data_IF_861364791036
#
_entry.id   IF_861364791036
#
_cell.length_a   1.000
_cell.length_b   1.000
_cell.length_c   1.000
_cell.angle_alpha   90.00
_cell.angle_beta   90.00
_cell.angle_gamma   90.00
#
_symmetry.space_group_name_H-M   'P 1'
#
loop_
_entity.id
_entity.type
_entity.pdbx_description
1 polymer ?
#
# COMPACT_ATOMS: atom_id res chain seq x y z
N UNK A 1 78.68 2.46 -57.88
CA UNK A 1 79.90 3.49 -57.34
C UNK A 1 79.52 3.87 -56.08
N UNK A 2 80.05 3.25 -55.04
CA UNK A 2 79.89 3.92 -53.41
C UNK A 2 81.13 4.46 -52.81
N UNK A 3 80.44 5.02 -51.37
CA UNK A 3 81.21 5.11 -50.10
C UNK A 3 80.69 5.46 -49.08
N UNK A 4 80.84 4.15 -48.22
CA UNK A 4 80.42 4.66 -46.39
C UNK A 4 81.42 5.43 -46.10
N UNK A 5 80.69 6.26 -44.96
CA UNK A 5 80.95 6.18 -43.85
C UNK A 5 80.06 7.63 -43.28
N UNK A 6 80.25 7.59 -41.56
CA UNK A 6 80.23 7.09 -40.66
C UNK A 6 79.28 7.48 -39.45
N UNK A 7 78.82 6.51 -38.69
CA UNK A 7 77.48 7.29 -37.39
C UNK A 7 79.19 7.52 -36.34
N UNK A 8 78.40 8.99 -35.16
CA UNK A 8 79.06 8.29 -33.84
C UNK A 8 77.72 8.68 -33.08
N UNK A 9 77.08 8.01 -32.42
CA UNK A 9 77.12 8.37 -31.08
C UNK A 9 75.56 8.73 -30.27
N UNK A 10 75.02 8.20 -29.64
CA UNK A 10 73.67 8.17 -28.85
C UNK A 10 74.76 9.14 -27.46
N UNK A 11 73.38 9.96 -26.75
CA UNK A 11 73.40 10.27 -25.36
C UNK A 11 71.99 10.37 -24.83
N UNK A 12 71.86 10.63 -23.79
CA UNK A 12 70.08 9.80 -23.18
C UNK A 12 69.18 10.57 -22.34
N UNK A 13 68.11 10.49 -22.83
CA UNK A 13 66.40 10.56 -21.96
C UNK A 13 66.34 11.47 -21.63
N UNK A 14 65.38 12.74 -21.79
CA UNK A 14 64.57 13.18 -21.02
C UNK A 14 63.50 12.05 -21.11
N UNK A 15 62.47 11.50 -20.70
CA UNK A 15 60.80 11.17 -20.33
C UNK A 15 60.88 12.14 -19.38
N UNK A 16 59.46 12.90 -20.38
CA UNK A 16 58.43 13.79 -19.16
C UNK A 16 57.69 12.75 -18.68
N UNK A 17 57.94 12.47 -18.03
CA UNK A 17 56.98 12.10 -16.36
C UNK A 17 55.88 12.75 -16.52
N UNK A 18 54.64 12.70 -17.17
CA UNK A 18 53.28 12.78 -16.80
C UNK A 18 52.87 12.50 -15.66
N UNK A 19 52.18 13.17 -14.44
CA UNK A 19 51.63 12.54 -13.29
C UNK A 19 50.68 11.45 -13.31
N UNK A 20 51.40 10.50 -13.13
CA UNK A 20 50.72 8.81 -12.71
C UNK A 20 48.99 9.52 -11.99
N UNK A 21 48.42 9.27 -12.49
CA UNK A 21 46.58 9.40 -12.12
C UNK A 21 46.71 7.88 -11.30
N UNK A 22 47.11 8.12 -9.58
CA UNK A 22 46.92 6.68 -9.14
C UNK A 22 45.28 6.64 -8.96
N UNK A 23 44.79 5.73 -8.86
CA UNK A 23 43.61 5.46 -7.88
C UNK A 23 42.52 6.82 -7.31
N UNK A 24 41.66 6.37 -8.44
CA UNK A 24 40.53 6.68 -8.20
C UNK A 24 39.43 5.38 -9.24
N UNK A 25 39.61 4.17 -7.90
CA UNK A 25 38.73 3.49 -7.95
C UNK A 25 37.30 3.99 -8.01
N UNK A 26 36.44 4.17 -9.13
CA UNK A 26 35.34 4.96 -9.06
C UNK A 26 33.97 3.66 -8.80
N UNK A 27 33.53 3.46 -7.29
CA UNK A 27 32.79 2.58 -6.81
C UNK A 27 31.35 2.37 -7.99
N UNK A 28 31.52 2.12 -9.18
CA UNK A 28 30.68 1.78 -9.88
C UNK A 28 29.41 1.20 -9.21
N UNK A 29 28.50 1.26 -8.70
CA UNK A 29 27.52 0.87 -8.32
C UNK A 29 27.33 -0.46 -8.87
N UNK A 30 27.61 -1.64 -8.75
CA UNK A 30 27.18 -2.82 -9.24
C UNK A 30 25.98 -2.78 -9.92
N UNK A 31 26.05 -2.97 -11.83
CA UNK A 31 25.23 -2.76 -12.24
C UNK A 31 24.07 -4.31 -12.03
N UNK A 32 22.81 -4.25 -12.06
CA UNK A 32 21.46 -5.09 -11.68
C UNK A 32 21.84 -6.27 -12.55
N UNK A 33 22.61 -6.66 -13.28
CA UNK A 33 23.50 -8.09 -13.90
C UNK A 33 24.31 -8.18 -13.66
N UNK A 34 25.46 -7.84 -11.94
CA UNK A 34 26.10 -8.07 -11.74
C UNK A 34 25.42 -8.98 -9.90
N UNK A 35 24.38 -9.14 -9.57
CA UNK A 35 24.29 -9.93 -9.04
C UNK A 35 23.79 -11.05 -9.47
N UNK A 36 24.40 -12.05 -8.43
CA UNK A 36 24.34 -13.90 -8.60
C UNK A 36 22.94 -14.28 -9.12
N UNK A 37 22.48 -14.84 -9.74
CA UNK A 37 21.15 -15.45 -10.72
C UNK A 37 20.78 -16.11 -9.10
N UNK A 38 20.07 -15.54 -8.32
CA UNK A 38 19.10 -16.11 -7.02
C UNK A 38 18.50 -17.31 -7.36
N UNK A 39 18.71 -18.38 -6.57
CA UNK A 39 18.37 -19.95 -6.96
C UNK A 39 16.88 -19.38 -6.61
N UNK A 40 15.70 -19.83 -7.45
CA UNK A 40 14.11 -19.84 -7.64
C UNK A 40 13.29 -19.75 -6.25
N UNK A 41 14.11 -20.74 -5.59
CA UNK A 41 13.67 -21.08 -3.97
C UNK A 41 13.79 -20.02 -3.06
N UNK A 42 14.72 -19.46 -3.16
CA UNK A 42 15.50 -18.55 -2.31
C UNK A 42 14.94 -17.20 -2.67
N UNK A 43 14.46 -16.79 -3.73
CA UNK A 43 13.92 -15.91 -4.20
C UNK A 43 12.10 -16.15 -4.04
N UNK A 44 11.41 -17.08 -3.92
CA UNK A 44 10.24 -17.70 -3.51
C UNK A 44 10.49 -17.26 -1.75
N UNK A 45 11.19 -17.93 -1.12
CA UNK A 45 11.32 -17.67 0.42
C UNK A 45 11.18 -16.59 0.75
N UNK A 46 11.84 -15.47 0.28
CA UNK A 46 12.37 -14.11 0.50
C UNK A 46 10.35 -13.69 0.32
N UNK A 47 10.07 -13.91 -0.87
CA UNK A 47 8.89 -13.05 -1.27
C UNK A 47 7.70 -13.26 -0.14
N UNK A 48 8.14 -14.83 0.52
CA UNK A 48 6.85 -15.20 1.10
C UNK A 48 7.16 -15.00 2.42
N UNK A 49 8.27 -14.45 3.58
CA UNK A 49 8.78 -13.94 4.36
C UNK A 49 7.95 -12.49 4.35
N UNK A 50 8.55 -12.20 3.51
CA UNK A 50 8.01 -10.46 3.34
C UNK A 50 6.33 -10.44 3.24
N UNK A 51 6.04 -11.18 2.31
CA UNK A 51 4.21 -11.17 2.32
C UNK A 51 3.67 -11.55 3.82
N UNK A 52 4.34 -12.26 4.50
CA UNK A 52 4.40 -12.75 5.69
C UNK A 52 4.29 -11.44 6.94
N UNK A 53 5.50 -10.77 6.54
CA UNK A 53 5.55 -9.67 7.16
C UNK A 53 4.68 -8.34 6.87
N UNK A 54 4.03 -8.45 5.74
CA UNK A 54 3.03 -7.32 5.87
C UNK A 54 1.80 -8.21 6.05
N UNK A 55 1.24 -8.94 5.48
CA UNK A 55 0.20 -9.80 6.43
C UNK A 55 -0.14 -9.76 8.19
N UNK A 56 1.14 -9.78 8.89
CA UNK A 56 1.07 -9.60 10.27
C UNK A 56 0.69 -7.96 10.62
N UNK A 57 1.39 -7.55 10.18
CA UNK A 57 1.63 -5.98 10.62
C UNK A 57 -0.15 -5.50 9.96
N UNK A 58 -0.42 -5.48 8.80
CA UNK A 58 -1.46 -4.97 8.11
C UNK A 58 -3.10 -5.92 8.77
N UNK A 59 -2.91 -7.27 9.80
CA UNK A 59 -3.73 -8.16 10.07
C UNK A 59 -3.90 -7.87 11.42
N UNK A 60 -3.12 -7.16 12.34
CA UNK A 60 -3.35 -6.56 13.15
C UNK A 60 -4.02 -5.32 13.35
N UNK A 61 -3.90 -4.50 12.52
CA UNK A 61 -5.26 -3.40 11.83
C UNK A 61 -6.22 -3.85 11.85
N UNK A 62 -6.76 -5.00 11.84
CA UNK A 62 -7.98 -5.27 11.64
C UNK A 62 -8.73 -5.63 13.10
N UNK A 63 -8.16 -5.64 14.10
CA UNK A 63 -8.79 -5.38 15.95
C UNK A 63 -9.29 -4.11 16.09
N UNK A 64 -8.57 -2.86 15.30
CA UNK A 64 -9.36 -1.51 15.17
C UNK A 64 -10.34 -1.56 14.44
N UNK A 65 -10.49 -2.08 13.36
CA UNK A 65 -11.51 -2.64 12.82
C UNK A 65 -12.56 -3.13 13.29
N UNK A 66 -12.43 -4.10 14.05
CA UNK A 66 -13.38 -4.60 15.08
C UNK A 66 -13.94 -3.74 16.16
N UNK A 67 -13.26 -3.11 16.98
CA UNK A 67 -13.71 -2.24 18.22
C UNK A 67 -14.07 -0.94 17.52
N UNK A 68 -13.94 -0.57 16.35
CA UNK A 68 -14.45 0.44 15.49
C UNK A 68 -15.87 0.53 15.46
N UNK A 69 -16.21 -0.98 14.74
CA UNK A 69 -17.16 -1.17 13.92
C UNK A 69 -18.74 -1.99 15.39
N UNK A 70 -18.17 -2.47 16.46
CA UNK A 70 -18.67 -2.29 17.38
C UNK A 70 -19.20 -0.81 18.26
N UNK A 71 -18.43 0.04 18.10
CA UNK A 71 -18.39 1.00 18.91
C UNK A 71 -19.35 1.94 17.85
N UNK A 72 -19.42 1.74 16.79
CA UNK A 72 -20.38 2.06 15.63
C UNK A 72 -22.08 1.64 15.76
N UNK A 73 -22.21 0.64 16.59
CA UNK A 73 -23.67 0.09 17.18
C UNK A 73 -23.80 -1.33 16.07
N UNK A 74 -22.65 -1.86 15.35
CA UNK A 74 -22.49 -2.91 14.70
C UNK A 74 -22.55 -4.15 16.22
N UNK A 75 -23.16 -5.53 16.31
CA UNK A 75 -22.87 -6.45 16.61
C UNK A 75 -21.30 -7.29 15.82
N UNK A 76 -21.04 -8.48 17.34
CA UNK A 76 -19.84 -8.83 16.77
C UNK A 76 -19.74 -9.74 15.43
N UNK A 77 -21.42 -10.35 15.38
CA UNK A 77 -21.09 -11.21 14.00
C UNK A 77 -21.36 -10.39 12.71
N UNK A 78 -22.31 -8.94 12.94
CA UNK A 78 -22.49 -8.20 11.30
C UNK A 78 -20.49 -8.11 11.39
N UNK A 79 -20.11 -7.47 12.46
CA UNK A 79 -18.92 -6.78 12.10
C UNK A 79 -17.96 -7.95 11.77
N UNK A 80 -18.07 -8.97 11.98
CA UNK A 80 -17.68 -10.45 11.12
C UNK A 80 -17.91 -10.45 9.71
N UNK A 81 -18.92 -10.79 9.62
CA UNK A 81 -19.74 -10.89 8.67
C UNK A 81 -19.58 -9.83 7.09
N UNK A 82 -19.43 -8.42 7.66
CA UNK A 82 -19.29 -7.83 6.96
C UNK A 82 -17.14 -7.39 6.56
N UNK A 83 -16.61 -8.04 7.34
CA UNK A 83 -15.12 -8.11 7.33
C UNK A 83 -14.90 -9.45 6.36
N UNK A 84 -15.48 -11.05 6.43
CA UNK A 84 -15.37 -11.33 5.58
C UNK A 84 -15.85 -10.79 3.88
N UNK A 85 -17.04 -10.88 3.77
CA UNK A 85 -17.60 -10.07 2.66
C UNK A 85 -17.30 -8.72 1.69
N UNK A 86 -16.80 -8.02 2.37
CA UNK A 86 -16.30 -6.79 2.35
C UNK A 86 -14.86 -6.46 2.34
N UNK A 87 -13.91 -7.85 2.04
CA UNK A 87 -12.32 -8.07 2.46
C UNK A 87 -11.49 -6.16 1.50
N UNK A 88 -11.47 -5.06 2.20
CA UNK A 88 -11.08 -3.85 1.18
C UNK A 88 -10.42 -3.39 2.00
N UNK A 89 -10.48 -3.18 3.68
CA UNK A 89 -10.10 -2.97 4.62
C UNK A 89 -10.25 -0.94 4.54
N UNK A 90 -10.39 -0.24 3.33
CA UNK A 90 -10.63 1.17 3.87
C UNK A 90 -12.45 1.23 3.53
N UNK A 91 -12.77 0.39 2.71
CA UNK A 91 -14.16 0.37 2.16
C UNK A 91 -14.60 0.17 3.46
N UNK A 92 -14.28 -0.84 4.72
CA UNK A 92 -15.19 -0.76 5.51
C UNK A 92 -15.09 -0.10 6.62
N UNK A 93 -14.41 0.51 6.65
CA UNK A 93 -13.93 1.94 7.67
C UNK A 93 -14.53 2.85 7.36
N UNK A 94 -15.19 3.35 5.69
CA UNK A 94 -16.30 4.39 5.30
C UNK A 94 -17.47 3.63 5.69
N UNK A 95 -17.65 2.65 5.14
CA UNK A 95 -19.11 2.08 5.52
C UNK A 95 -19.66 2.28 7.26
N UNK A 96 -18.41 1.66 8.18
CA UNK A 96 -18.66 2.18 9.72
C UNK A 96 -19.00 3.56 9.73
N UNK A 97 -17.83 4.50 9.95
CA UNK A 97 -17.96 5.47 9.86
C UNK A 97 -19.13 6.35 9.44
N UNK A 98 -19.69 6.01 8.24
CA UNK A 98 -21.22 6.78 8.14
C UNK A 98 -22.61 5.83 8.59
N UNK A 99 -22.34 4.60 9.02
CA UNK A 99 -23.09 4.40 9.89
C UNK A 99 -23.06 4.55 11.31
N UNK A 100 -21.84 4.80 11.74
CA UNK A 100 -21.98 5.03 13.16
C UNK A 100 -22.05 7.10 13.63
N UNK A 101 -22.02 7.47 12.72
CA UNK A 101 -22.66 9.13 12.46
C UNK A 101 -23.70 8.93 12.53
N UNK A 102 -24.93 8.29 12.17
CA UNK A 102 -26.16 8.38 11.76
C UNK A 102 -26.51 8.28 10.63
N UNK A 103 -25.62 7.75 9.39
CA UNK A 103 -25.51 7.87 8.22
C UNK A 103 -26.57 6.61 7.57
N UNK A 104 -27.15 6.39 6.73
CA UNK A 104 -28.12 5.51 5.99
C UNK A 104 -27.20 4.53 5.32
N UNK A 105 -27.69 3.86 5.59
CA UNK A 105 -26.57 2.11 4.84
C UNK A 105 -26.59 2.61 3.73
N UNK A 106 -27.38 3.31 2.70
CA UNK A 106 -26.78 3.45 1.29
C UNK A 106 -26.18 4.43 1.25
N UNK A 107 -25.86 5.63 1.77
CA UNK A 107 -24.70 6.58 1.86
C UNK A 107 -23.24 5.67 2.16
N UNK A 108 -23.80 5.11 3.46
CA UNK A 108 -22.29 4.08 3.70
C UNK A 108 -21.69 3.27 2.61
N UNK A 109 -22.59 2.77 1.78
CA UNK A 109 -22.45 1.58 0.54
C UNK A 109 -21.69 2.54 -0.71
N UNK A 110 -22.48 3.64 -0.49
CA UNK A 110 -22.22 4.59 -2.02
C UNK A 110 -20.57 5.21 -1.38
N UNK A 111 -20.38 5.14 -0.18
CA UNK A 111 -18.84 5.64 0.38
C UNK A 111 -17.62 4.54 0.10
N UNK A 112 -18.16 3.43 0.39
CA UNK A 112 -17.28 2.52 0.42
C UNK A 112 -17.08 2.13 -1.09
N UNK A 113 -18.38 2.08 -2.38
CA UNK A 113 -17.99 1.85 -3.25
C UNK A 113 -17.27 2.23 -3.94
N UNK A 114 -17.39 4.13 -3.58
CA UNK A 114 -16.36 4.71 -3.74
C UNK A 114 -14.59 4.80 -3.72
N UNK A 115 -14.59 4.21 -2.23
CA UNK A 115 -13.53 3.99 -1.57
C UNK A 115 -12.90 2.75 -2.57
N UNK A 116 -13.51 1.66 -2.48
CA UNK A 116 -13.30 0.32 -3.27
C UNK A 116 -13.46 0.53 -5.01
N UNK A 117 -13.55 1.25 -5.72
CA UNK A 117 -13.27 1.54 -6.86
C UNK A 117 -11.62 1.54 -6.98
N UNK A 118 -10.84 1.80 -6.09
CA UNK A 118 -8.94 1.33 -6.44
C UNK A 118 -9.03 -0.05 -6.52
N UNK A 119 -9.89 -0.75 -5.82
CA UNK A 119 -9.50 -2.52 -5.75
C UNK A 119 -9.75 -3.02 -7.33
N UNK A 120 -10.55 -2.02 -7.61
CA UNK A 120 -11.28 -2.24 -9.42
C UNK A 120 -10.01 -2.16 -10.32
N UNK A 121 -9.11 -1.08 -10.27
CA UNK A 121 -8.20 -0.59 -10.74
C UNK A 121 -6.98 -1.39 -10.48
N UNK A 122 -6.94 -1.99 -9.28
CA UNK A 122 -5.44 -3.05 -9.15
C UNK A 122 -6.15 -4.34 -9.87
N UNK A 123 -7.87 -4.56 -9.75
CA UNK A 123 -7.92 -5.87 -10.43
C UNK A 123 -7.77 -5.40 -12.09
N UNK A 124 -7.88 -4.73 -12.54
CA UNK A 124 -7.08 -4.34 -13.88
C UNK A 124 -6.01 -4.76 -14.03
N UNK A 125 -5.36 -3.92 -13.64
CA UNK A 125 -3.51 -4.23 -13.72
C UNK A 125 -3.34 -5.76 -13.00
N UNK A 126 -3.66 -6.39 -12.08
CA UNK A 126 -3.59 -7.59 -11.84
C UNK A 126 -3.97 -9.23 -13.00
N UNK A 127 -5.17 -8.64 -13.31
CA UNK A 127 -5.73 -9.23 -14.58
C UNK A 127 -4.73 -10.16 -15.13
N UNK A 128 -4.16 -9.46 -16.21
CA UNK A 128 -2.86 -9.88 -17.73
C UNK A 128 -1.72 -10.54 -16.39
N UNK A 129 -1.59 -10.36 -14.95
CA UNK A 129 -0.14 -10.42 -14.46
C UNK A 129 -0.43 -11.99 -14.27
N UNK A 130 -1.82 -11.98 -13.19
CA UNK A 130 -1.90 -13.43 -12.71
C UNK A 130 -2.16 -14.02 -13.44
N UNK A 131 -3.15 -13.63 -14.84
CA UNK A 131 -3.32 -14.71 -15.69
C UNK A 131 -4.60 -15.79 -15.72
N UNK A 132 -4.77 -15.64 -14.47
CA UNK A 132 -6.50 -16.61 -13.84
C UNK A 132 -7.33 -16.09 -14.77
N UNK A 133 -8.31 -17.80 -14.63
CA UNK A 133 -9.55 -17.65 -15.41
C UNK A 133 -10.74 -18.51 -14.67
N UNK A 134 -11.93 -17.93 -15.21
CA UNK A 134 -12.89 -18.74 -14.22
C UNK A 134 -12.89 -18.77 -12.52
N UNK A 135 -13.27 -19.72 -12.36
CA UNK A 135 -13.56 -19.61 -10.25
C UNK A 135 -12.00 -19.21 -10.08
N UNK A 136 -10.88 -19.34 -10.89
CA UNK A 136 -9.70 -18.47 -9.79
C UNK A 136 -9.30 -17.49 -10.31
N UNK A 137 -10.15 -16.54 -11.06
CA UNK A 137 -10.16 -15.33 -11.36
C UNK A 137 -11.39 -14.79 -10.47
N UNK A 138 -12.13 -15.23 -10.00
CA UNK A 138 -13.32 -14.94 -9.09
C UNK A 138 -12.74 -14.66 -7.85
N UNK A 139 -12.23 -15.93 -7.42
CA UNK A 139 -11.50 -16.20 -5.78
C UNK A 139 -10.59 -15.03 -6.05
N UNK A 140 -9.06 -15.21 -6.99
CA UNK A 140 -8.65 -13.59 -7.10
C UNK A 140 -8.97 -12.41 -6.48
N UNK A 141 -10.31 -12.08 -7.33
CA UNK A 141 -11.02 -11.43 -7.09
C UNK A 141 -11.16 -10.48 -5.86
N UNK A 142 -11.87 -11.78 -4.54
CA UNK A 142 -11.79 -11.46 -3.19
C UNK A 142 -10.60 -11.33 -2.46
N UNK A 143 -8.91 -11.36 -3.13
CA UNK A 143 -8.14 -11.01 -2.42
C UNK A 143 -7.55 -9.49 -3.27
N UNK A 144 -7.78 -8.96 -3.77
CA UNK A 144 -7.64 -7.76 -4.47
C UNK A 144 -7.67 -6.65 -3.40
N UNK A 145 -6.16 -6.68 -2.91
CA UNK A 145 -5.98 -5.52 -1.82
C UNK A 145 -5.33 -4.94 -2.18
N UNK A 146 -4.82 -3.66 -1.34
CA UNK A 146 -3.04 -2.84 -1.78
C UNK A 146 -2.16 -3.51 -1.03
N UNK A 147 -2.19 -4.29 -0.50
CA UNK A 147 -0.85 -5.34 -0.29
C UNK A 147 -0.80 -6.62 -1.10
N UNK A 148 -1.31 -7.16 -1.49
CA UNK A 148 -1.70 -8.42 -2.16
C UNK A 148 -1.23 -8.15 -3.30
N UNK A 149 -1.58 -6.41 -4.42
CA UNK A 149 -1.47 -6.16 -5.37
C UNK A 149 0.35 -5.54 -5.24
N UNK A 150 0.71 -4.69 -4.46
CA UNK A 150 1.92 -4.52 -4.17
C UNK A 150 2.70 -5.33 -4.00
N UNK A 151 2.67 -6.65 -3.25
CA UNK A 151 3.57 -7.63 -3.16
C UNK A 151 3.55 -8.61 -5.06
N UNK A 152 2.97 -8.22 -5.24
CA UNK A 152 2.80 -8.82 -6.49
C UNK A 152 3.54 -8.43 -7.83
N UNK A 153 2.81 -6.80 -8.11
CA UNK A 153 3.20 -6.37 -9.29
C UNK A 153 4.74 -5.66 -9.50
N UNK A 154 5.38 -5.87 -8.60
CA UNK A 154 7.26 -5.43 -8.22
C UNK A 154 8.00 -6.42 -8.74
N UNK A 155 6.94 -7.82 -8.96
CA UNK A 155 8.13 -8.96 -8.98
C UNK A 155 8.12 -9.65 -10.61
N UNK A 156 9.61 -10.05 -10.37
CA UNK A 156 10.12 -10.41 -11.70
C UNK A 156 9.55 -11.36 -13.05
N UNK A 157 8.97 -12.36 -12.34
CA UNK A 157 8.44 -13.02 -12.56
C UNK A 157 6.69 -13.42 -12.10
N UNK A 158 5.95 -14.02 -13.42
CA UNK A 158 5.15 -14.79 -12.92
C UNK A 158 4.34 -16.01 -11.84
N UNK A 159 5.47 -15.98 -12.13
CA UNK A 159 5.34 -17.59 -10.73
C UNK A 159 5.81 -16.52 -9.17
N UNK A 160 6.65 -15.65 -9.20
CA UNK A 160 6.51 -15.23 -7.58
C UNK A 160 5.97 -14.02 -7.57
N UNK A 161 4.87 -13.14 -9.15
CA UNK A 161 3.97 -12.45 -8.50
C UNK A 161 2.65 -13.07 -8.12
N UNK A 162 2.65 -14.10 -8.50
CA UNK A 162 0.97 -15.13 -8.45
C UNK A 162 1.70 -15.65 -6.73
N UNK A 163 2.85 -16.22 -6.04
CA UNK A 163 3.26 -16.10 -4.83
C UNK A 163 3.30 -15.13 -3.92
N UNK A 164 3.70 -13.77 -4.62
CA UNK A 164 3.41 -12.63 -3.53
C UNK A 164 2.07 -11.90 -3.27
N UNK A 165 0.88 -12.87 -4.25
CA UNK A 165 -0.62 -12.22 -4.34
C UNK A 165 -0.90 -12.85 -3.44
N UNK A 166 -0.68 -14.42 -3.25
CA UNK A 166 -1.66 -15.36 -2.71
C UNK A 166 -0.84 -15.10 -1.50
N UNK A 167 0.02 -15.32 -0.90
CA UNK A 167 1.05 -15.39 0.23
C UNK A 167 0.54 -13.72 1.03
N UNK A 168 0.85 -12.82 0.53
CA UNK A 168 0.19 -11.60 1.18
C UNK A 168 -1.44 -11.84 1.01
N UNK A 169 -2.19 -12.29 0.12
CA UNK A 169 -3.68 -12.09 0.45
C UNK A 169 -4.37 -12.91 1.62
N UNK A 170 -3.80 -13.89 1.55
CA UNK A 170 -4.49 -14.90 2.76
C UNK A 170 -3.44 -14.59 4.20
N UNK A 171 -2.69 -14.12 4.16
CA UNK A 171 -2.13 -14.19 5.28
C UNK A 171 -2.78 -12.68 5.96
N UNK A 172 -2.92 -11.72 5.36
CA UNK A 172 -3.67 -10.43 5.37
C UNK A 172 -5.24 -10.79 5.50
N UNK A 173 -5.89 -11.75 4.80
CA UNK A 173 -7.33 -12.56 4.75
C UNK A 173 -7.43 -13.34 6.21
N UNK A 174 -6.36 -13.89 6.70
CA UNK A 174 -6.79 -14.87 7.65
C UNK A 174 -6.71 -13.73 9.35
N UNK A 175 -5.24 -13.23 9.17
CA UNK A 175 -5.49 -12.22 10.92
C UNK A 175 -5.78 -11.49 10.82
N UNK A 176 -6.59 -10.40 9.38
CA UNK A 176 -7.45 -9.43 9.51
C UNK A 176 -8.72 -9.79 10.10
N UNK A 177 -9.64 -10.98 9.59
CA UNK A 177 -10.65 -11.36 10.31
C UNK A 177 -10.56 -11.96 11.35
N UNK A 178 -9.00 -12.63 12.03
CA UNK A 178 -8.67 -12.92 13.47
C UNK A 178 -9.11 -11.75 13.81
N UNK A 179 -7.75 -10.83 14.33
CA UNK A 179 -8.18 -9.98 14.92
C UNK A 179 -9.65 -8.81 14.80
N UNK A 180 -10.20 -9.03 13.84
CA UNK A 180 -11.31 -8.20 13.63
C UNK A 180 -12.35 -8.92 14.73
N UNK A 181 -12.14 -10.47 14.59
CA UNK A 181 -13.26 -10.68 15.94
C UNK A 181 -12.95 -10.31 17.29
N UNK A 182 -11.17 -10.83 17.17
CA UNK A 182 -10.45 -10.32 19.03
C UNK A 182 -10.90 -8.85 19.50
N UNK A 183 -11.03 -7.41 18.34
CA UNK A 183 -11.37 -6.43 18.17
C UNK A 183 -12.90 -5.99 18.61
N UNK A 184 -13.73 -6.83 18.09
CA UNK A 184 -15.27 -6.91 18.12
C UNK A 184 -15.68 -7.33 19.30
N UNK A 185 -14.97 -8.66 19.82
CA UNK A 185 -15.05 -9.23 21.47
C UNK A 185 -14.42 -8.12 22.20
N UNK A 186 -13.11 -7.38 21.98
CA UNK A 186 -12.76 -6.41 22.73
C UNK A 186 -13.16 -5.55 23.08
N UNK A 187 -14.30 -4.58 22.00
CA UNK A 187 -15.45 -3.63 22.08
C UNK A 187 -16.44 -4.15 22.85
N UNK A 188 -17.32 -5.12 22.47
CA UNK A 188 -18.56 -5.30 22.61
C UNK A 188 -18.22 -5.62 24.85
N UNK A 189 -16.76 -6.45 25.06
CA UNK A 189 -17.19 -6.35 26.61
C UNK A 189 -16.54 -5.28 26.98
N UNK A 190 -15.35 -3.96 26.34
CA UNK A 190 -15.49 -2.75 27.17
C UNK A 190 -16.91 -2.41 26.92
N UNK A 191 -18.04 -2.19 26.47
CA UNK A 191 -19.18 -1.82 26.20
C UNK A 191 -19.30 -0.22 25.79
N UNK A 192 -20.40 0.34 26.05
CA UNK A 192 -20.03 1.97 25.11
C UNK A 192 -18.89 2.95 25.77
N UNK A 193 -18.41 3.39 24.37
CA UNK A 193 -16.98 4.05 24.59
C UNK A 193 -17.40 5.48 25.28
N UNK A 194 -18.84 5.72 25.14
CA UNK A 194 -19.57 6.91 25.20
C UNK A 194 -19.85 7.18 27.07
N UNK A 195 -20.17 6.31 27.70
CA UNK A 195 -19.83 6.06 28.95
C UNK A 195 -18.72 6.35 29.76
N UNK A 196 -17.23 6.44 29.10
CA UNK A 196 -16.26 6.63 29.79
C UNK A 196 -15.42 8.05 28.58
N UNK A 197 -16.54 8.18 28.20
CA UNK A 197 -15.85 9.86 27.53
C UNK A 197 -14.62 9.44 26.31
N UNK A 198 -14.65 8.54 25.91
CA UNK A 198 -13.92 7.74 24.92
C UNK A 198 -14.39 7.66 23.24
N UNK A 199 -15.42 8.54 23.29
CA UNK A 199 -16.26 8.12 21.90
C UNK A 199 -15.17 8.96 20.95
N UNK A 200 -14.62 10.16 20.86
CA UNK A 200 -13.17 11.11 20.07
C UNK A 200 -12.18 9.78 19.93
N UNK A 201 -11.87 9.03 20.78
CA UNK A 201 -10.66 8.33 21.56
C UNK A 201 -10.81 7.11 20.31
N UNK A 202 -11.88 6.23 20.13
CA UNK A 202 -11.98 5.53 18.76
C UNK A 202 -11.61 6.18 17.58
N UNK A 203 -11.74 7.48 16.96
CA UNK A 203 -11.47 8.00 15.98
C UNK A 203 -9.93 8.50 15.86
N UNK A 204 -10.11 9.20 16.91
CA UNK A 204 -8.24 9.18 17.42
C UNK A 204 -6.81 8.06 16.99
N UNK A 205 -7.89 6.73 17.94
CA UNK A 205 -6.75 5.44 18.27
C UNK A 205 -6.78 4.73 16.53
N UNK A 206 -7.95 5.52 15.55
CA UNK A 206 -7.93 5.14 14.02
C UNK A 206 -6.71 5.96 13.04
N UNK A 207 -7.13 7.93 13.49
CA UNK A 207 -5.99 8.54 13.01
C UNK A 207 -4.65 8.18 13.22
N UNK A 208 -3.85 7.45 14.47
CA UNK A 208 -3.00 7.06 15.49
C UNK A 208 -2.07 6.09 14.35
N UNK A 209 -3.08 5.53 13.94
CA UNK A 209 -2.65 4.01 13.28
C UNK A 209 -2.60 4.67 11.57
N UNK A 210 -3.40 5.52 11.41
CA UNK A 210 -3.27 5.84 9.95
C UNK A 210 -2.22 6.76 9.47
N UNK A 211 -1.74 7.73 10.40
CA UNK A 211 -0.58 8.47 10.23
C UNK A 211 0.21 7.79 9.96
N UNK A 212 1.14 6.89 10.15
CA UNK A 212 2.46 6.46 10.00
C UNK A 212 2.20 5.63 8.40
N UNK A 213 1.27 5.47 7.63
CA UNK A 213 0.63 5.08 6.59
C UNK A 213 0.83 5.76 5.06
N UNK A 214 0.67 7.82 5.87
CA UNK A 214 0.81 8.89 5.49
C UNK A 214 2.97 9.10 4.93
N UNK A 215 3.33 8.37 4.33
CA UNK A 215 4.76 8.72 4.01
C UNK A 215 5.44 9.56 4.00
N UNK A 216 4.69 10.04 2.33
CA UNK A 216 4.95 11.58 1.63
C UNK A 216 4.00 12.65 2.15
N UNK A 217 4.42 13.77 1.98
CA UNK A 217 4.14 15.42 1.97
C UNK A 217 3.46 15.52 1.59
N UNK A 218 2.81 15.25 0.09
CA UNK A 218 2.01 15.83 -0.86
C UNK A 218 0.68 14.88 -0.20
N UNK A 219 0.93 13.19 -0.09
CA UNK A 219 0.00 12.92 0.56
C UNK A 219 -0.67 13.36 2.17
N UNK A 220 0.36 13.60 2.72
CA UNK A 220 -0.22 14.67 4.00
C UNK A 220 -1.36 15.55 4.19
N UNK A 221 -0.62 16.50 2.93
CA UNK A 221 -1.31 18.05 2.64
C UNK A 221 -2.57 17.33 2.04
N UNK A 222 -2.44 16.74 1.15
CA UNK A 222 -4.22 16.03 0.45
C UNK A 222 -5.00 15.56 1.38
N UNK A 223 -4.67 14.84 2.50
CA UNK A 223 -4.90 14.06 3.54
C UNK A 223 -6.14 15.32 4.51
N UNK A 224 -4.65 16.35 4.77
CA UNK A 224 -5.19 17.40 5.73
C UNK A 224 -6.45 18.69 4.81
N UNK A 225 -6.16 18.59 3.55
CA UNK A 225 -6.69 19.36 2.53
C UNK A 225 -8.22 18.63 2.25
N UNK A 226 -8.21 17.13 2.63
CA UNK A 226 -9.23 17.01 2.27
C UNK A 226 -10.17 16.82 3.67
N UNK A 227 -9.68 16.56 4.83
CA UNK A 227 -10.15 16.27 6.30
C UNK A 227 -10.97 17.87 6.76
N UNK A 228 -9.97 19.11 6.18
CA UNK A 228 -10.53 20.46 6.32
C UNK A 228 -12.07 20.81 5.09
N UNK A 229 -11.90 19.92 4.44
CA UNK A 229 -12.58 20.17 3.57
C UNK A 229 -14.62 19.35 4.25
N UNK A 230 -13.82 18.15 4.59
CA UNK A 230 -14.84 17.42 5.28
C UNK A 230 -15.45 17.97 6.27
N UNK A 231 -14.89 18.37 7.14
CA UNK A 231 -15.14 19.01 8.37
C UNK A 231 -15.66 20.19 8.31
N UNK A 232 -15.60 20.98 7.05
CA UNK A 232 -16.58 22.15 6.79
C UNK A 232 -17.98 21.84 6.05
N UNK A 233 -18.26 20.81 5.58
CA UNK A 233 -18.83 20.22 5.13
C UNK A 233 -20.02 19.40 6.43
N UNK A 234 -19.81 19.65 7.00
CA UNK A 234 -20.17 19.04 8.19
C UNK A 234 -21.78 19.41 8.40
N UNK A 235 -21.70 21.05 8.99
CA UNK A 235 -22.83 21.93 9.43
C UNK A 235 -23.64 21.90 8.16
N UNK A 236 -23.07 21.42 6.79
CA UNK A 236 -24.02 21.51 5.60
C UNK A 236 -24.64 20.54 4.77
N UNK A 237 -24.15 19.54 4.82
CA UNK A 237 -24.78 17.77 4.64
C UNK A 237 -25.26 17.55 5.01
N UNK A 238 -26.14 16.19 4.88
CA UNK A 238 -26.37 15.20 5.62
C UNK A 238 -25.32 14.20 5.66
N UNK A 239 -24.97 12.97 7.12
CA UNK A 239 -24.53 12.13 7.50
C UNK A 239 -23.55 11.39 6.10
N UNK A 240 -22.30 11.50 6.29
CA UNK A 240 -21.72 10.51 5.12
C UNK A 240 -21.37 11.15 4.05
N UNK A 241 -22.46 12.16 3.92
CA UNK A 241 -22.08 13.09 2.55
C UNK A 241 -20.93 14.09 2.99
N UNK A 242 -20.52 14.69 3.94
CA UNK A 242 -18.61 14.54 3.64
C UNK A 242 -18.00 13.95 3.49
N UNK A 243 -17.52 12.91 3.58
CA UNK A 243 -16.62 12.13 3.04
C UNK A 243 -16.66 11.56 1.34
N UNK A 244 -17.97 11.86 0.97
CA UNK A 244 -17.93 11.76 -0.88
C UNK A 244 -17.38 13.24 -1.21
N UNK A 245 -17.63 14.30 -0.55
CA UNK A 245 -17.13 15.57 -1.11
C UNK A 245 -15.90 15.89 -0.94
N UNK A 246 -15.34 15.15 0.49
CA UNK A 246 -13.86 15.02 0.27
C UNK A 246 -13.27 13.92 -0.42
N UNK A 247 -13.62 12.87 -0.70
CA UNK A 247 -13.43 12.26 -1.62
C UNK A 247 -13.32 12.59 -2.80
N UNK A 248 -14.13 13.61 -3.32
CA UNK A 248 -14.15 15.13 -4.86
C UNK A 248 -12.63 15.44 -4.59
N UNK A 249 -11.99 15.99 -3.41
CA UNK A 249 -11.24 16.36 -3.92
C UNK A 249 -9.49 15.73 -4.08
N UNK A 250 -10.01 14.75 -3.50
CA UNK A 250 -8.82 13.91 -4.03
C UNK A 250 -8.95 13.39 -5.40
N UNK A 251 -9.91 13.19 -5.70
CA UNK A 251 -10.10 12.76 -7.31
C UNK A 251 -9.62 14.36 -8.23
N UNK A 252 -10.01 15.52 -8.06
CA UNK A 252 -10.02 16.79 -8.51
C UNK A 252 -8.31 16.96 -8.54
N UNK A 253 -7.64 16.53 -7.28
CA UNK A 253 -6.20 16.94 -7.53
C UNK A 253 -5.44 16.22 -7.96
N UNK A 254 -6.13 14.97 -7.94
CA UNK A 254 -5.38 13.44 -8.74
C UNK A 254 -5.43 13.86 -9.84
N UNK A 255 -6.53 14.37 -10.82
CA UNK A 255 -6.66 14.69 -12.08
C UNK A 255 -5.75 15.89 -13.01
N UNK A 256 -5.45 16.81 -11.84
CA UNK A 256 -5.00 18.27 -12.52
C UNK A 256 -3.42 17.69 -12.11
N UNK A 257 -2.86 17.10 -10.98
CA UNK A 257 -1.81 16.56 -11.28
C UNK A 257 -1.40 15.44 -12.30
N UNK A 258 -1.99 14.54 -12.56
CA UNK A 258 -2.22 13.94 -13.81
C UNK A 258 -1.83 13.99 -15.14
N UNK A 259 -2.62 15.42 -14.96
CA UNK A 259 -2.25 16.22 -16.46
C UNK A 259 -1.30 17.13 -16.23
N UNK A 260 -0.10 16.87 -15.35
CA UNK A 260 1.18 17.54 -15.42
C UNK A 260 2.25 16.94 -15.56
N UNK A 261 1.89 15.20 -15.77
CA UNK A 261 3.10 14.72 -15.92
C UNK A 261 3.09 14.35 -17.35
N UNK A 262 1.76 14.58 -17.89
CA UNK A 262 2.15 13.89 -19.55
C UNK A 262 2.87 15.07 -20.17
N UNK A 263 3.66 14.44 -21.24
CA UNK A 263 4.70 15.30 -21.87
C UNK A 263 3.83 15.71 -23.52
#
# INVERSE_FOLDING_TARGET
MGTRRRAPRARPRRRRNGPRQAGAAAHRPASVSDRPLEPHAEAQRRVVRDSLGVGIATGLYGASFGAVSVASGLDVLQTCALSLLMFTGASQFALVGVLGSGGSAVTGALTAALLGTRNTLYGLRLAPLLGWRGARRVGAAHLVIDESTAMSITRPSRALARTGFLTTGWSVFVLWNLFTLLGAIGGAVLGDPRTYGLDAAVGGAFLALLWPRLQDRDGRRLALAAAAVALLAVPLVPSGLPVLVAGGVALVVGVVAGRREAP
#
